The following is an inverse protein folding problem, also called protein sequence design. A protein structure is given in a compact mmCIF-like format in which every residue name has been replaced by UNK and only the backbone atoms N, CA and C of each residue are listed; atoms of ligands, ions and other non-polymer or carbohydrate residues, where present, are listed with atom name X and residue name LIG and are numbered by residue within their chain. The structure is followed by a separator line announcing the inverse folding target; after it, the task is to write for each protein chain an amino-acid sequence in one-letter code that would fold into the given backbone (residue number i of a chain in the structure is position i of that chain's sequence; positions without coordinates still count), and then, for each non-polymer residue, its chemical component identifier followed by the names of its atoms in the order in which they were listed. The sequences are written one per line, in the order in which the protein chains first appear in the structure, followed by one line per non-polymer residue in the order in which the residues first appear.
data_IF_022533908162
#
_entry.id   IF_022533908162
#
_cell.length_a   1.000
_cell.length_b   1.000
_cell.length_c   1.000
_cell.angle_alpha   90.00
_cell.angle_beta   90.00
_cell.angle_gamma   90.00
#
_symmetry.space_group_name_H-M   'P 1'
#
loop_
_entity.id
_entity.type
_entity.pdbx_description
1 polymer ?
#
# COMPACT_ATOMS: atom_id res chain seq x y z
N UNK A 1 9.76 -2.89 10.92
CA UNK A 1 9.12 -3.37 10.28
C UNK A 1 7.52 -2.67 10.36
N UNK A 2 6.85 -1.86 9.51
CA UNK A 2 5.42 -1.94 8.91
C UNK A 2 4.72 -2.59 8.26
N UNK A 3 4.08 -3.27 9.16
CA UNK A 3 2.97 -4.38 8.45
C UNK A 3 1.51 -4.02 7.27
N UNK A 4 1.16 -3.67 6.69
CA UNK A 4 -0.18 -3.80 5.69
C UNK A 4 -0.79 -4.30 5.44
N UNK A 5 -1.73 -4.82 5.96
CA UNK A 5 -2.55 -5.97 5.01
C UNK A 5 -3.59 -5.54 3.92
N UNK A 6 -3.37 -6.60 2.77
CA UNK A 6 -3.56 -5.94 1.45
C UNK A 6 -4.66 -6.53 1.24
N UNK A 7 -5.85 -5.32 1.09
CA UNK A 7 -7.01 -5.37 1.03
C UNK A 7 -8.03 -5.70 2.26
N UNK A 8 -7.39 -5.29 3.68
CA UNK A 8 -7.71 -5.36 4.75
C UNK A 8 -7.52 -6.71 5.36
N UNK A 9 -7.57 -6.88 6.58
CA UNK A 9 -7.32 -7.92 6.78
C UNK A 9 -8.30 -9.04 6.75
N UNK A 10 -8.41 -9.48 5.48
CA UNK A 10 -9.87 -10.92 5.76
C UNK A 10 -9.14 -11.60 5.66
N UNK A 11 -10.30 -13.27 5.84
CA UNK A 11 -10.22 -14.53 6.53
C UNK A 11 -10.90 -15.48 4.56
N UNK A 12 -11.64 -15.05 4.19
CA UNK A 12 -11.49 -15.52 2.86
C UNK A 12 -11.81 -14.54 1.75
N UNK A 13 -11.69 -15.05 0.53
CA UNK A 13 -11.40 -13.86 -0.85
C UNK A 13 -12.72 -13.26 -0.88
N UNK A 14 -13.88 -13.67 -0.41
CA UNK A 14 -15.02 -12.60 -0.47
C UNK A 14 -14.90 -11.54 0.57
N UNK A 15 -14.22 -11.33 1.42
CA UNK A 15 -14.00 -10.27 2.75
C UNK A 15 -13.00 -9.30 2.27
N UNK A 16 -12.36 -9.39 0.74
CA UNK A 16 -11.54 -8.23 0.47
C UNK A 16 -11.94 -7.19 0.04
N UNK A 17 -11.14 -5.53 0.74
CA UNK A 17 -11.93 -4.30 0.54
C UNK A 17 -13.67 -4.08 0.93
N UNK A 18 -13.66 -4.84 2.32
CA UNK A 18 -14.83 -5.31 2.90
C UNK A 18 -14.93 -4.21 3.95
N UNK A 19 -15.94 -3.68 4.68
CA UNK A 19 -16.25 -3.16 6.19
C UNK A 19 -15.29 -4.49 7.30
N UNK A 20 -15.78 -5.49 6.80
CA UNK A 20 -15.32 -6.65 8.11
C UNK A 20 -14.11 -6.68 7.86
N UNK A 21 -13.48 -7.08 6.97
CA UNK A 21 -11.81 -6.97 6.96
C UNK A 21 -10.82 -5.69 7.08
N UNK A 22 -11.24 -4.58 6.94
CA UNK A 22 -11.06 -3.37 7.29
C UNK A 22 -10.47 -2.84 8.21
N UNK A 23 -12.19 -3.64 8.95
CA UNK A 23 -11.96 -3.11 10.57
C UNK A 23 -11.36 -3.70 11.21
N UNK A 24 -11.19 -5.29 10.76
CA UNK A 24 -10.39 -6.44 11.70
C UNK A 24 -8.68 -5.75 11.54
N UNK A 25 -8.22 -5.28 10.45
CA UNK A 25 -6.88 -4.60 10.49
C UNK A 25 -6.51 -3.44 11.11
N UNK A 26 -7.72 -2.73 11.25
CA UNK A 26 -7.57 -1.55 11.77
C UNK A 26 -7.38 -1.86 13.72
N UNK A 27 -8.08 -2.75 14.15
CA UNK A 27 -8.89 -3.30 14.99
C UNK A 27 -7.51 -3.55 15.76
N UNK A 28 -6.24 -3.94 15.04
CA UNK A 28 -4.80 -5.02 15.53
C UNK A 28 -4.18 -4.24 15.02
N UNK A 29 -4.11 -2.76 14.50
CA UNK A 29 -3.24 -1.86 14.79
C UNK A 29 -2.28 -2.04 13.40
N UNK A 30 -2.78 -2.60 12.04
CA UNK A 30 -1.94 -2.66 10.88
C UNK A 30 -2.64 -1.43 10.27
N UNK A 31 -1.34 -1.14 9.57
CA UNK A 31 -1.81 -0.53 8.33
C UNK A 31 -2.48 -1.26 6.99
N UNK A 32 -2.55 -0.57 5.91
CA UNK A 32 -4.14 -1.23 5.55
C UNK A 32 -3.89 -0.41 4.04
N UNK A 33 -3.46 -1.78 2.47
CA UNK A 33 -3.64 -1.35 1.40
C UNK A 33 -4.90 -1.23 1.08
N UNK A 34 -5.60 -0.71 0.21
CA UNK A 34 -6.75 -0.68 -0.66
C UNK A 34 -7.04 -0.09 -1.68
N UNK A 35 -7.81 -0.64 -2.78
CA UNK A 35 -8.03 -0.39 -3.90
C UNK A 35 -9.24 0.83 -4.64
N UNK A 36 -8.72 2.29 -4.90
CA UNK A 36 -9.70 2.69 -4.94
C UNK A 36 -10.27 3.41 -6.26
N UNK A 37 -11.12 3.88 -6.85
CA UNK A 37 -12.06 4.00 -7.76
C UNK A 37 -12.85 5.27 -8.19
N UNK A 38 -13.25 5.55 -8.96
CA UNK A 38 -14.38 6.52 -9.08
C UNK A 38 -16.50 5.64 -9.08
N UNK A 39 -16.90 6.24 -9.07
CA UNK A 39 -18.68 5.82 -9.28
C UNK A 39 -19.62 6.78 -9.22
N UNK A 40 -20.20 7.39 -10.11
CA UNK A 40 -20.66 8.43 -10.38
C UNK A 40 -20.52 9.78 -9.85
N UNK A 41 -19.49 9.80 -9.81
CA UNK A 41 -18.20 11.25 -9.06
C UNK A 41 -18.08 10.86 -7.54
N UNK A 42 -18.53 9.60 -7.16
CA UNK A 42 -17.71 9.57 -5.60
C UNK A 42 -16.43 8.45 -5.76
N UNK A 43 -15.84 8.38 -4.75
CA UNK A 43 -14.71 7.71 -4.48
C UNK A 43 -15.15 6.28 -3.68
N UNK A 44 -14.69 4.77 -4.67
CA UNK A 44 -15.21 4.11 -3.81
C UNK A 44 -14.30 2.83 -3.79
N UNK A 45 -14.50 1.46 -2.90
CA UNK A 45 -13.30 0.76 -2.37
C UNK A 45 -13.77 -0.45 -3.70
N UNK A 46 -13.05 -0.58 -4.50
CA UNK A 46 -12.98 -1.85 -5.33
C UNK A 46 -12.03 -2.37 -6.51
N UNK A 47 -11.56 -2.88 -6.41
CA UNK A 47 -10.38 -3.44 -7.31
C UNK A 47 -11.10 -3.44 -8.86
N UNK A 48 -12.02 -4.29 -8.94
CA UNK A 48 -12.67 -4.22 -10.16
C UNK A 48 -13.42 -2.85 -10.33
N UNK A 49 -14.56 -3.05 -11.89
CA UNK A 49 -15.34 -2.02 -12.20
C UNK A 49 -16.40 -1.80 -11.15
N UNK A 50 -16.63 -0.80 -10.69
CA UNK A 50 -17.77 -1.16 -9.34
C UNK A 50 -19.08 -1.10 -10.01
N UNK A 51 -19.93 -2.19 -9.02
CA UNK A 51 -21.47 -2.38 -9.79
C UNK A 51 -22.66 -2.24 -8.51
N UNK A 52 -21.91 -1.00 -7.59
CA UNK A 52 -23.23 -0.91 -6.63
C UNK A 52 -23.02 -1.14 -5.48
N UNK A 53 -22.28 -2.44 -5.45
CA UNK A 53 -22.06 -3.07 -3.60
C UNK A 53 -21.00 -2.62 -2.99
N UNK A 54 -20.45 -1.47 -3.55
CA UNK A 54 -18.92 -0.85 -2.74
C UNK A 54 -19.20 0.07 -1.75
N UNK A 55 -18.10 0.09 -0.88
CA UNK A 55 -18.38 1.16 0.39
C UNK A 55 -17.28 2.11 -0.17
N UNK A 56 -17.90 3.28 0.24
CA UNK A 56 -17.28 4.58 -0.58
C UNK A 56 -15.86 4.85 0.31
N UNK A 57 -15.39 5.37 -0.38
CA UNK A 57 -13.63 5.73 0.49
C UNK A 57 -13.96 6.53 2.36
N UNK A 58 -15.28 7.70 1.81
CA UNK A 58 -15.64 8.60 2.98
C UNK A 58 -15.88 7.40 4.28
N UNK A 59 -16.70 6.58 3.68
CA UNK A 59 -17.12 4.97 4.59
C UNK A 59 -16.09 4.41 5.56
N UNK A 60 -15.10 3.85 4.52
CA UNK A 60 -13.59 3.41 5.09
C UNK A 60 -12.72 4.19 5.82
N UNK A 61 -13.20 5.62 5.99
CA UNK A 61 -12.31 6.21 6.77
C UNK A 61 -12.81 6.45 7.89
N UNK A 62 -14.06 6.47 7.97
CA UNK A 62 -15.15 6.37 9.19
C UNK A 62 -14.78 5.24 10.04
N UNK A 63 -14.52 4.01 8.76
CA UNK A 63 -14.24 3.01 10.37
C UNK A 63 -12.52 3.31 10.63
N UNK A 64 -11.84 3.76 10.18
CA UNK A 64 -10.30 3.82 10.42
C UNK A 64 -10.90 4.90 11.88
N UNK A 65 -11.49 5.58 11.89
CA UNK A 65 -12.07 6.55 13.20
C UNK A 65 -10.70 7.18 13.87
N UNK A 66 -10.38 8.08 13.41
CA UNK A 66 -9.34 8.53 13.34
C UNK A 66 -7.31 7.96 13.72
N UNK A 67 -7.36 7.01 13.65
CA UNK A 67 -6.39 6.19 14.11
C UNK A 67 -5.24 6.18 13.04
N UNK A 68 -3.91 6.75 13.56
CA UNK A 68 -3.14 7.04 12.93
C UNK A 68 -2.20 5.91 12.36
N UNK A 69 -3.27 5.13 11.36
CA UNK A 69 -2.61 3.94 10.47
C UNK A 69 -2.09 4.35 9.23
N UNK A 70 -1.02 3.58 8.58
CA UNK A 70 -0.55 3.76 7.45
C UNK A 70 -1.65 3.50 6.31
N UNK A 71 -2.10 3.92 5.27
CA UNK A 71 -3.07 3.72 4.28
C UNK A 71 -2.13 3.67 2.92
N UNK A 72 -2.08 2.62 2.46
CA UNK A 72 -1.84 2.44 0.94
C UNK A 72 -3.17 2.83 -0.10
N UNK A 73 -2.83 3.21 -0.54
CA UNK A 73 -3.97 3.71 -1.52
C UNK A 73 -4.05 3.29 -3.18
N UNK A 74 -4.08 2.02 -3.39
CA UNK A 74 -4.07 1.79 -5.14
C UNK A 74 -5.15 2.50 -5.92
N UNK A 75 -4.86 3.30 -6.99
CA UNK A 75 -5.37 4.22 -7.38
C UNK A 75 -5.79 2.96 -9.06
N UNK A 76 -6.72 2.82 -9.31
CA UNK A 76 -7.19 2.06 -10.55
C UNK A 76 -7.65 2.53 -11.75
N UNK A 77 -8.35 4.24 -11.34
CA UNK A 77 -8.94 5.13 -12.41
C UNK A 77 -7.90 5.76 -12.64
N UNK A 78 -7.58 7.00 -13.24
CA UNK A 78 -6.99 8.42 -13.39
C UNK A 78 -8.27 9.55 -13.14
N UNK A 79 -7.37 10.77 -12.80
CA UNK A 79 -8.57 11.22 -12.42
C UNK A 79 -9.21 12.04 -10.83
N UNK A 80 -8.47 10.60 -9.84
CA UNK A 80 -9.26 10.63 -8.67
C UNK A 80 -8.30 11.58 -7.76
N UNK A 81 -7.18 12.22 -8.23
CA UNK A 81 -6.10 13.11 -6.86
C UNK A 81 -6.81 13.91 -6.34
N UNK A 82 -7.92 15.20 -7.01
CA UNK A 82 -8.14 15.97 -6.50
C UNK A 82 -9.12 15.53 -5.37
N UNK A 83 -10.22 14.66 -5.79
CA UNK A 83 -10.78 13.96 -4.75
C UNK A 83 -10.31 13.43 -3.51
N UNK A 84 -9.60 12.79 -3.88
CA UNK A 84 -8.99 11.87 -2.87
C UNK A 84 -7.99 12.48 -2.11
N UNK A 85 -7.62 13.94 -2.84
CA UNK A 85 -6.64 14.91 -1.46
C UNK A 85 -7.74 15.42 -0.58
N UNK A 86 -8.63 16.15 -1.20
CA UNK A 86 -10.05 16.46 -0.30
C UNK A 86 -10.27 15.85 0.50
N UNK A 87 -10.42 14.59 0.28
CA UNK A 87 -11.08 13.49 1.54
C UNK A 87 -9.79 13.53 2.78
N UNK A 88 -8.72 13.13 2.24
CA UNK A 88 -7.67 12.94 3.14
C UNK A 88 -7.15 14.04 4.15
N UNK A 89 -7.44 15.34 3.66
CA UNK A 89 -7.20 16.56 3.90
C UNK A 89 -7.96 16.92 5.42
N UNK A 90 -9.58 17.11 4.91
CA UNK A 90 -10.64 17.09 5.49
C UNK A 90 -10.61 15.99 6.92
N UNK A 91 -9.83 15.09 6.90
CA UNK A 91 -10.05 14.36 7.99
C UNK A 91 -8.60 14.08 8.81
N UNK A 92 -7.54 15.64 8.19
CA UNK A 92 -6.38 15.64 8.81
C UNK A 92 -5.20 14.43 8.62
N UNK A 93 -5.42 13.40 7.81
CA UNK A 93 -4.61 12.19 7.76
C UNK A 93 -3.33 12.43 7.01
N UNK A 94 -2.17 12.35 7.50
CA UNK A 94 -0.75 12.16 7.33
C UNK A 94 -0.23 11.07 6.74
N UNK A 95 -0.43 10.01 7.11
CA UNK A 95 0.47 8.76 7.48
C UNK A 95 -0.49 7.87 5.95
N UNK A 96 -0.31 8.36 4.35
CA UNK A 96 -0.93 7.43 3.90
C UNK A 96 -0.12 7.86 2.07
N UNK A 97 -0.09 7.30 1.07
CA UNK A 97 0.49 7.49 0.26
C UNK A 97 -0.49 6.58 -1.01
N UNK A 98 -0.56 7.67 -2.46
CA UNK A 98 -0.94 6.49 -3.36
C UNK A 98 0.76 5.87 -4.79
N UNK A 99 -0.41 4.62 -5.05
CA UNK A 99 0.28 4.20 -5.70
C UNK A 99 -0.15 3.30 -7.19
N UNK A 100 0.18 2.37 -7.67
CA UNK A 100 0.00 2.07 -9.23
C UNK A 100 -0.83 2.89 -10.15
N UNK A 101 -0.84 3.92 -10.68
CA UNK A 101 -1.38 5.09 -11.03
C UNK A 101 -1.21 4.87 -12.39
N UNK A 102 -1.44 5.33 -13.51
CA UNK A 102 -0.90 5.58 -14.96
C UNK A 102 0.25 6.48 -14.62
N UNK A 103 1.55 6.73 -15.34
CA UNK A 103 2.40 7.49 -15.70
C UNK A 103 1.92 9.37 -16.21
N UNK A 104 0.46 9.57 -16.38
CA UNK A 104 0.39 10.93 -16.63
C UNK A 104 -0.49 11.24 -15.05
N UNK A 105 -1.35 10.23 -14.86
CA UNK A 105 -2.27 10.39 -13.06
C UNK A 105 -1.19 10.88 -12.03
N UNK A 106 -0.17 10.05 -12.33
CA UNK A 106 0.96 10.23 -11.33
C UNK A 106 1.19 12.10 -11.42
N UNK A 107 1.77 12.14 -12.72
CA UNK A 107 2.45 14.23 -13.18
C UNK A 107 1.24 14.79 -12.12
N UNK A 108 0.27 14.10 -12.40
CA UNK A 108 -0.92 15.01 -11.68
C UNK A 108 -0.84 15.04 -10.26
N UNK A 109 -0.91 14.29 -9.61
CA UNK A 109 -0.69 13.69 -8.29
C UNK A 109 0.54 14.49 -7.44
N UNK A 110 1.94 14.08 -8.09
CA UNK A 110 2.81 15.06 -7.74
C UNK A 110 2.55 16.36 -8.15
N UNK A 111 1.98 16.97 -8.72
CA UNK A 111 1.93 18.65 -9.45
C UNK A 111 0.84 18.96 -7.78
N UNK A 112 0.25 18.42 -7.35
CA UNK A 112 -0.80 18.54 -6.12
C UNK A 112 -0.26 18.02 -4.71
N UNK A 113 0.54 18.09 -4.74
CA UNK A 113 1.58 17.40 -4.03
C UNK A 113 1.20 16.27 -2.83
N UNK A 114 0.56 15.19 -3.24
CA UNK A 114 0.03 13.62 -2.73
C UNK A 114 1.23 13.31 -2.49
N UNK A 115 1.39 12.18 -1.31
CA UNK A 115 2.56 11.35 -0.90
C UNK A 115 2.76 9.97 -2.19
N UNK A 116 3.05 9.90 -3.23
CA UNK A 116 3.07 9.36 -4.31
C UNK A 116 4.15 8.32 -4.35
N UNK A 117 4.18 7.09 -4.00
CA UNK A 117 4.97 5.80 -4.50
C UNK A 117 4.89 5.78 -5.80
N UNK A 118 6.69 5.44 -6.48
CA UNK A 118 6.30 4.50 -7.48
C UNK A 118 6.88 3.62 -7.89
N UNK A 119 6.05 2.57 -8.63
CA UNK A 119 6.41 0.94 -8.96
C UNK A 119 7.83 0.96 -9.61
N UNK A 120 8.51 -0.27 -8.62
CA UNK A 120 9.87 -0.87 -9.20
C UNK A 120 9.52 -2.28 -9.35
N UNK A 121 9.51 -2.83 -10.55
CA UNK A 121 9.24 -4.50 -10.53
C UNK A 121 10.36 -4.73 -11.48
N UNK A 122 9.94 -5.84 -11.90
CA UNK A 122 10.76 -6.89 -13.04
C UNK A 122 10.78 -6.00 -14.37
N UNK A 123 9.48 -5.29 -14.61
CA UNK A 123 8.70 -4.69 -15.61
C UNK A 123 9.09 -2.97 -15.45
N UNK A 124 9.33 -2.60 -14.66
CA UNK A 124 9.59 -1.00 -14.28
C UNK A 124 10.80 -0.35 -13.50
N UNK A 125 11.84 -0.75 -14.38
CA UNK A 125 12.89 -0.61 -14.23
C UNK A 125 14.00 1.05 -14.92
N UNK A 126 14.18 1.80 -14.84
CA UNK A 126 14.22 2.64 -13.56
C UNK A 126 12.51 3.04 -13.14
N UNK A 127 12.25 3.11 -11.67
CA UNK A 127 11.03 3.91 -11.38
C UNK A 127 10.39 4.47 -12.27
N UNK A 128 9.45 5.40 -12.60
CA UNK A 128 8.51 6.55 -13.24
C UNK A 128 8.65 7.43 -12.00
N UNK A 129 9.22 8.95 -12.58
CA UNK A 129 9.70 9.77 -11.51
C UNK A 129 9.83 9.79 -10.51
N UNK A 130 11.18 8.72 -9.93
CA UNK A 130 12.24 8.46 -9.05
C UNK A 130 12.21 9.72 -8.08
N UNK A 131 12.89 10.71 -8.83
CA UNK A 131 13.06 11.56 -8.33
C UNK A 131 12.33 12.30 -7.03
N UNK A 132 11.12 12.52 -7.67
CA UNK A 132 9.98 13.32 -7.26
C UNK A 132 8.96 12.36 -6.29
N UNK A 133 8.69 10.80 -6.47
CA UNK A 133 8.50 10.11 -5.77
C UNK A 133 8.33 10.08 -4.36
N UNK A 134 7.80 10.13 -3.07
CA UNK A 134 8.04 10.08 -1.51
C UNK A 134 8.83 8.61 -1.57
N UNK A 135 8.33 7.06 -2.27
CA UNK A 135 8.90 6.15 -1.67
C UNK A 135 8.31 5.08 -3.23
N UNK A 136 8.65 4.14 -2.93
CA UNK A 136 8.97 2.77 -3.69
C UNK A 136 7.97 1.99 -3.01
N UNK A 137 7.01 1.54 -4.58
CA UNK A 137 6.21 0.15 -3.72
C UNK A 137 7.15 -1.19 -4.57
N UNK A 138 7.69 -1.65 -4.12
CA UNK A 138 8.82 -2.41 -4.39
C UNK A 138 8.02 -3.61 -4.69
N UNK A 139 7.57 -4.03 -5.72
CA UNK A 139 6.81 -5.28 -6.41
C UNK A 139 7.51 -6.81 -7.14
N UNK A 140 7.36 -8.02 -7.33
CA UNK A 140 8.01 -8.87 -7.88
C UNK A 140 6.92 -9.86 -8.41
N UNK A 141 6.42 -9.65 -9.82
CA UNK A 141 5.13 -10.48 -10.38
C UNK A 141 5.48 -11.48 -10.53
N UNK A 142 6.64 -12.06 -11.13
CA UNK A 142 6.94 -13.58 -11.55
C UNK A 142 8.38 -14.26 -10.35
N UNK A 143 9.02 -13.13 -9.95
CA UNK A 143 10.39 -13.32 -9.46
C UNK A 143 10.81 -12.40 -8.50
N UNK A 144 11.81 -13.24 -7.33
CA UNK A 144 12.48 -11.80 -6.26
C UNK A 144 13.69 -11.73 -7.45
N UNK A 145 13.35 -10.37 -8.18
CA UNK A 145 14.11 -9.92 -9.01
C UNK A 145 15.31 -8.65 -8.49
N UNK A 146 14.77 -8.66 -7.13
CA UNK A 146 15.60 -7.66 -5.90
C UNK A 146 16.74 -8.05 -5.06
N UNK A 147 17.11 -7.41 -3.85
CA UNK A 147 17.87 -7.83 -3.25
C UNK A 147 18.22 -6.95 -2.29
N UNK A 148 18.93 -7.37 -0.89
CA UNK A 148 18.62 -6.23 0.08
C UNK A 148 19.55 -4.98 0.02
N UNK A 149 20.25 -5.20 -1.52
CA UNK A 149 21.21 -4.18 -1.50
C UNK A 149 20.38 -2.62 -2.16
N UNK A 150 19.45 -3.63 -2.84
CA UNK A 150 18.81 -2.91 -3.92
C UNK A 150 17.66 -2.01 -2.97
N UNK A 151 16.71 -2.60 -2.05
CA UNK A 151 16.12 -1.85 -1.01
C UNK A 151 17.36 -1.25 -0.22
N UNK A 152 18.29 -1.54 0.14
CA UNK A 152 18.91 -0.43 0.86
C UNK A 152 19.51 0.62 0.28
N UNK A 153 19.89 1.13 -1.40
CA UNK A 153 20.14 2.00 -2.01
C UNK A 153 18.68 2.38 -2.16
N UNK A 154 17.11 1.96 -2.28
CA UNK A 154 16.16 3.37 -2.17
C UNK A 154 16.28 3.90 -0.86
N UNK A 155 16.36 3.16 0.35
CA UNK A 155 16.39 3.71 1.74
C UNK A 155 17.40 5.05 1.81
N UNK A 156 18.82 4.30 1.37
CA UNK A 156 19.56 5.53 1.49
C UNK A 156 19.63 6.51 0.48
N UNK A 157 18.29 6.96 -0.19
CA UNK A 157 17.97 7.86 -1.31
C UNK A 157 16.97 8.81 -0.76
N UNK A 158 16.73 8.25 0.84
CA UNK A 158 15.70 8.73 1.32
C UNK A 158 14.57 8.13 1.31
N UNK A 159 13.84 7.39 0.11
CA UNK A 159 12.92 6.77 0.30
C UNK A 159 12.07 6.19 0.93
N UNK A 160 10.83 6.17 0.46
CA UNK A 160 9.89 5.04 1.71
C UNK A 160 9.99 3.54 1.04
N UNK A 161 10.00 2.46 1.29
CA UNK A 161 9.65 1.22 1.30
C UNK A 161 8.71 0.61 1.20
N UNK A 162 7.73 0.03 0.66
CA UNK A 162 6.64 -0.52 0.59
C UNK A 162 6.65 -2.50 -0.21
N UNK A 163 7.21 -3.03 0.17
CA UNK A 163 7.41 -4.10 -0.06
C UNK A 163 6.68 -5.18 -0.64
N UNK A 164 6.26 -5.79 -1.70
CA UNK A 164 4.97 -6.41 -2.14
C UNK A 164 5.08 -7.74 -1.45
N UNK A 165 4.48 -8.62 -0.59
CA UNK A 165 5.15 -9.66 -0.25
C UNK A 165 4.57 -11.06 -1.21
N UNK A 166 5.42 -12.14 -1.12
CA UNK A 166 5.15 -12.59 -2.62
C UNK A 166 4.27 -13.87 -2.43
N UNK A 167 3.33 -14.22 -1.56
CA UNK A 167 2.34 -14.65 -1.60
C UNK A 167 1.23 -13.96 -2.89
N UNK A 168 1.03 -12.56 -2.68
CA UNK A 168 0.00 -11.53 -3.55
C UNK A 168 0.23 -12.28 -5.09
N UNK A 169 1.01 -12.70 -5.13
CA UNK A 169 1.35 -13.27 -6.29
C UNK A 169 1.90 -14.97 -6.31
N UNK A 170 0.71 -15.69 -5.36
CA UNK A 170 0.89 -16.67 -5.17
C UNK A 170 2.29 -18.07 -4.98
N UNK A 171 2.84 -17.00 -4.57
CA UNK A 171 4.53 -17.59 -4.40
C UNK A 171 4.23 -17.88 -2.60
N UNK A 172 5.31 -18.57 -2.37
CA UNK A 172 6.13 -18.88 -0.60
C UNK A 172 6.94 -17.44 -0.36
N UNK A 173 6.25 -16.62 0.78
CA UNK A 173 6.84 -15.50 0.81
C UNK A 173 7.88 -15.42 1.88
N UNK A 174 8.17 -16.83 2.70
CA UNK A 174 8.69 -17.69 3.47
C UNK A 174 10.34 -17.42 3.45
N UNK A 175 11.07 -17.16 2.06
CA UNK A 175 12.24 -17.07 1.22
C UNK A 175 12.77 -15.81 1.38
N UNK A 176 11.57 -14.60 1.08
CA UNK A 176 11.30 -13.45 0.95
C UNK A 176 11.57 -12.36 2.56
N UNK A 177 10.96 -13.26 3.32
CA UNK A 177 10.77 -12.94 4.69
C UNK A 177 11.90 -13.24 5.77
N UNK A 178 12.48 -14.63 5.31
CA UNK A 178 14.10 -14.63 6.26
C UNK A 178 14.85 -14.04 5.41
N UNK A 179 15.21 -13.60 3.98
CA UNK A 179 16.06 -12.92 3.97
C UNK A 179 15.87 -11.20 4.29
N UNK A 180 14.58 -10.84 4.89
CA UNK A 180 14.27 -9.53 5.36
C UNK A 180 14.96 -9.72 6.80
N UNK A 181 14.56 -10.77 7.07
CA UNK A 181 14.66 -10.37 8.96
C UNK A 181 16.26 -11.04 8.98
N UNK A 182 17.27 -11.23 8.43
CA UNK A 182 18.63 -11.57 8.81
C UNK A 182 19.72 -10.50 7.98
N UNK A 183 18.63 -9.46 7.77
CA UNK A 183 19.40 -8.21 7.35
C UNK A 183 18.99 -7.18 8.40
N UNK A 184 19.65 -5.62 7.98
CA UNK A 184 20.27 -4.80 8.66
C UNK A 184 18.49 -3.54 8.36
N UNK A 185 18.64 -3.58 6.94
CA UNK A 185 16.94 -3.31 6.45
C UNK A 185 15.45 -3.54 7.51
N UNK A 186 15.20 -4.46 8.25
CA UNK A 186 13.98 -4.58 8.97
C UNK A 186 13.63 -3.84 9.79
N UNK A 187 14.70 -3.13 10.32
CA UNK A 187 14.36 -2.38 11.56
C UNK A 187 14.43 -0.30 11.10
N UNK A 188 14.70 -0.34 9.93
CA UNK A 188 14.24 0.96 9.38
C UNK A 188 13.08 1.57 9.46
N UNK A 189 12.77 2.34 10.08
CA UNK A 189 11.56 3.25 10.24
C UNK A 189 10.65 3.09 8.67
N UNK A 190 11.16 3.69 7.47
CA UNK A 190 10.23 3.53 6.37
C UNK A 190 9.97 2.30 5.57
N UNK A 191 10.50 1.32 6.00
CA UNK A 191 9.93 -0.01 5.29
C UNK A 191 9.00 -0.50 5.81
N UNK A 192 8.76 -0.74 4.97
CA UNK A 192 6.85 -1.36 5.02
C UNK A 192 6.79 -2.92 4.46
N UNK A 193 5.62 -3.95 4.61
CA UNK A 193 5.42 -4.75 4.00
C UNK A 193 3.92 -4.96 3.73
N UNK A 194 3.76 -5.12 2.55
CA UNK A 194 1.67 -5.06 2.32
C UNK A 194 1.95 -6.85 2.19
N UNK A 195 1.09 -7.33 2.57
CA UNK A 195 0.89 -9.11 2.85
C UNK A 195 -0.57 -9.29 3.47
N UNK A 196 -0.55 -10.73 2.08
CA UNK A 196 -2.25 -11.36 3.11
C UNK A 196 -2.32 -11.99 3.89
N UNK A 197 -1.07 -11.95 4.72
CA UNK A 197 -0.99 -12.71 6.03
C UNK A 197 -0.46 -11.36 7.17
N UNK A 198 -0.95 -10.71 7.82
CA UNK A 198 -0.43 -9.70 8.65
C UNK A 198 0.20 -10.30 9.99
N UNK A 199 -0.52 -10.60 10.12
CA UNK A 199 -0.44 -11.50 12.12
C UNK A 199 0.71 -12.41 11.65
N UNK A 200 0.99 -13.48 11.10
CA UNK A 200 2.03 -14.32 10.71
C UNK A 200 3.42 -13.52 10.50
N UNK A 201 3.09 -12.15 9.32
CA UNK A 201 4.27 -11.44 9.16
C UNK A 201 4.79 -10.48 10.36
N UNK A 202 3.91 -10.00 11.29
CA UNK A 202 4.07 -9.27 12.90
C UNK A 202 4.18 -10.34 13.37
N UNK A 203 3.94 -11.60 13.63
CA UNK A 203 4.86 -12.95 14.68
C UNK A 203 6.11 -12.93 14.02
N UNK A 204 6.57 -13.26 12.85
CA UNK A 204 7.82 -13.46 12.38
C UNK A 204 8.74 -12.67 12.09
N UNK A 205 8.23 -10.96 12.05
CA UNK A 205 9.45 -9.90 12.18
C UNK A 205 9.27 -9.22 13.57
N UNK A 206 8.75 -9.89 14.71
CA UNK A 206 9.02 -9.45 15.72
C UNK A 206 8.03 -7.93 16.56
N UNK A 207 7.40 -7.82 15.11
CA UNK A 207 6.51 -6.40 15.66
C UNK A 207 5.72 -6.82 16.58
N UNK A 208 6.12 -4.84 17.89
CA UNK A 208 4.96 -4.69 18.57
C UNK A 208 3.53 -4.68 18.29
N UNK A 209 2.73 -5.42 18.25
CA UNK A 209 1.12 -4.94 17.47
C UNK A 209 0.80 -4.09 18.48
#
# INVERSE_FOLDING_TARGET
MIILSHRGYWKTAAEKNTPVALRRSFDLGFGTETDVRDRNGELVISHDMPNGSEITLAAMLDILDGCDLPLAINIKADGLARLLNEQMQARGLTRWFTFDMSVPEMVVQLRLGLPVFSRASEYEEPPARYADALGIWLDGFTSQWYDVSKISGFLRDGKRVCIVSPELHGRDPKPLWALLKSSEVTDHPALMLCTDLPEDAADWFGGKR
#
